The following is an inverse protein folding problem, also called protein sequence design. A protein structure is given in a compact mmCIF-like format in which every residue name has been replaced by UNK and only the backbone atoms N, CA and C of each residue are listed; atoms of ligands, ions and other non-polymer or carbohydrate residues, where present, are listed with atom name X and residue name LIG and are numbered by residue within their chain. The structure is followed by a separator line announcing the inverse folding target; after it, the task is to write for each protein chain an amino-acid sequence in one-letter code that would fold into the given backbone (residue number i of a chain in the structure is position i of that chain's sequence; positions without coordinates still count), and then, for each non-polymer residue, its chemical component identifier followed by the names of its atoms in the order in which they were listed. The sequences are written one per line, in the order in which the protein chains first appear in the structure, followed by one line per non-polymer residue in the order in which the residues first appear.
data_IF_012451503062
#
_entry.id   IF_012451503062
#
_cell.length_a   1.000
_cell.length_b   1.000
_cell.length_c   1.000
_cell.angle_alpha   90.00
_cell.angle_beta   90.00
_cell.angle_gamma   90.00
#
_symmetry.space_group_name_H-M   'P 1'
#
loop_
_entity.id
_entity.type
_entity.pdbx_description
1 polymer ?
#
# COMPACT_ATOMS: atom_id res chain seq x y z
N UNK A 1 1.83 -28.78 21.58
CA UNK A 1 3.15 -27.87 20.55
C UNK A 1 3.51 -26.79 21.70
N UNK A 2 4.79 -26.63 21.58
CA UNK A 2 5.61 -26.31 22.66
C UNK A 2 5.39 -24.62 22.43
N UNK A 3 4.84 -23.89 23.14
CA UNK A 3 5.15 -22.44 23.34
C UNK A 3 6.31 -21.80 22.75
N UNK A 4 6.75 -20.89 21.79
CA UNK A 4 7.21 -20.18 21.91
C UNK A 4 7.94 -19.45 23.00
N UNK A 5 9.80 -19.81 23.36
CA UNK A 5 10.03 -18.88 23.71
C UNK A 5 10.28 -17.80 23.59
N UNK A 6 10.57 -16.57 24.31
CA UNK A 6 10.64 -15.53 24.45
C UNK A 6 12.23 -15.31 24.29
N UNK A 7 12.57 -15.01 23.20
CA UNK A 7 14.23 -15.13 22.66
C UNK A 7 14.25 -13.62 22.90
N UNK A 8 15.05 -13.42 24.38
CA UNK A 8 15.60 -12.42 25.11
C UNK A 8 17.38 -11.79 24.41
N UNK A 9 17.33 -10.95 23.23
CA UNK A 9 18.40 -11.38 22.27
C UNK A 9 19.30 -10.39 23.48
N UNK A 10 18.65 -9.02 24.28
CA UNK A 10 19.24 -8.44 24.86
C UNK A 10 20.23 -9.52 26.39
N UNK A 11 19.68 -10.45 27.04
CA UNK A 11 20.24 -11.46 27.71
C UNK A 11 21.09 -12.47 27.07
N UNK A 12 21.09 -12.57 25.86
CA UNK A 12 22.16 -13.26 25.33
C UNK A 12 23.70 -12.34 24.81
N UNK A 13 22.93 -11.60 24.96
CA UNK A 13 23.85 -9.88 24.38
C UNK A 13 24.85 -9.68 25.76
N UNK A 14 24.22 -9.37 27.12
CA UNK A 14 24.54 -9.46 28.11
C UNK A 14 25.67 -10.86 28.97
N UNK A 15 25.16 -11.91 28.25
CA UNK A 15 25.93 -13.26 28.44
C UNK A 15 26.78 -13.39 27.41
N UNK A 16 26.89 -13.01 26.54
CA UNK A 16 28.21 -12.85 25.48
C UNK A 16 29.09 -12.10 26.03
N UNK A 17 29.29 -10.92 26.86
CA UNK A 17 30.05 -10.31 27.78
C UNK A 17 30.82 -11.11 28.86
N UNK A 18 30.26 -12.39 28.85
CA UNK A 18 30.82 -13.41 29.90
C UNK A 18 31.51 -14.04 28.50
N UNK A 19 32.71 -15.11 28.89
CA UNK A 19 33.34 -16.23 28.34
C UNK A 19 32.26 -16.80 27.07
N UNK A 20 32.16 -16.21 26.23
CA UNK A 20 31.86 -17.06 25.09
C UNK A 20 31.37 -18.86 24.85
N UNK A 21 33.08 -19.17 25.30
CA UNK A 21 33.25 -20.31 25.20
C UNK A 21 32.83 -21.57 26.42
N UNK A 22 31.97 -20.97 27.43
CA UNK A 22 31.37 -21.17 28.58
C UNK A 22 29.97 -21.59 28.73
N UNK A 23 29.39 -20.22 27.85
CA UNK A 23 28.04 -19.98 27.26
C UNK A 23 27.86 -21.42 26.56
N UNK A 24 28.70 -21.40 24.87
CA UNK A 24 29.08 -22.90 24.28
C UNK A 24 28.51 -23.78 24.56
N UNK A 25 29.35 -24.14 25.70
CA UNK A 25 29.65 -25.34 26.33
C UNK A 25 28.00 -25.75 27.05
N UNK A 26 27.91 -24.89 27.87
CA UNK A 26 26.56 -24.62 28.61
C UNK A 26 25.49 -25.33 27.53
N UNK A 27 25.11 -24.56 26.23
CA UNK A 27 24.01 -24.58 25.14
C UNK A 27 24.41 -25.80 24.89
N UNK A 28 25.49 -26.14 24.87
CA UNK A 28 26.39 -27.42 23.83
C UNK A 28 26.16 -26.69 22.00
N UNK A 29 26.62 -25.78 21.96
CA UNK A 29 26.60 -25.17 20.77
C UNK A 29 27.84 -25.25 20.55
N UNK A 30 28.89 -25.38 19.12
CA UNK A 30 30.18 -24.40 19.01
C UNK A 30 30.31 -23.22 19.19
N UNK A 31 31.61 -23.03 19.71
CA UNK A 31 31.71 -21.46 19.94
C UNK A 31 32.14 -20.85 18.89
N UNK A 32 32.29 -21.61 17.64
CA UNK A 32 32.34 -20.43 16.39
C UNK A 32 31.06 -20.33 15.77
N UNK A 33 30.01 -20.98 16.43
CA UNK A 33 29.08 -20.54 16.00
C UNK A 33 28.01 -20.04 17.09
N UNK A 34 28.35 -19.66 17.97
CA UNK A 34 27.87 -18.39 19.11
C UNK A 34 28.57 -17.42 18.62
N UNK A 35 29.89 -17.46 18.49
CA UNK A 35 30.74 -16.02 18.13
C UNK A 35 30.35 -15.48 17.12
N UNK A 36 30.27 -15.94 16.10
CA UNK A 36 29.45 -15.64 14.94
C UNK A 36 28.41 -14.80 14.44
N UNK A 37 27.24 -15.80 15.78
CA UNK A 37 25.78 -15.24 16.27
C UNK A 37 25.92 -13.66 16.62
N UNK A 38 27.09 -13.89 17.50
CA UNK A 38 26.91 -12.54 18.45
C UNK A 38 27.61 -11.57 17.26
N UNK A 39 28.09 -11.86 16.48
CA UNK A 39 28.82 -10.61 15.53
C UNK A 39 27.95 -10.14 14.74
N UNK A 40 26.98 -10.71 14.20
CA UNK A 40 25.98 -10.42 13.49
C UNK A 40 25.10 -10.31 14.03
N UNK A 41 24.62 -10.16 15.66
CA UNK A 41 23.69 -9.45 15.99
C UNK A 41 24.02 -8.28 16.58
N UNK A 42 25.33 -7.79 16.80
CA UNK A 42 26.20 -6.49 17.05
C UNK A 42 26.26 -5.75 15.50
N UNK A 43 26.68 -6.55 14.36
CA UNK A 43 26.49 -5.92 12.82
C UNK A 43 25.27 -4.81 12.59
N UNK A 44 25.42 -3.38 12.86
CA UNK A 44 24.14 -2.90 12.32
C UNK A 44 22.96 -3.16 11.27
N UNK A 45 22.17 -3.65 11.97
CA UNK A 45 20.77 -4.47 10.69
C UNK A 45 20.53 -3.69 9.86
N UNK A 46 21.75 -3.49 8.89
CA UNK A 46 21.66 -3.01 7.46
C UNK A 46 20.23 -3.61 6.94
N UNK A 47 19.43 -2.86 6.58
CA UNK A 47 18.22 -2.90 5.99
C UNK A 47 18.64 -2.99 4.55
N UNK A 48 19.53 -3.74 3.86
CA UNK A 48 20.22 -3.34 2.70
C UNK A 48 19.19 -3.52 1.69
N UNK A 49 18.73 -2.53 1.15
CA UNK A 49 17.65 -2.26 0.07
C UNK A 49 18.04 -3.41 -1.02
N UNK A 50 16.99 -4.35 -0.80
CA UNK A 50 16.97 -5.63 -1.73
C UNK A 50 17.13 -5.12 -2.99
N UNK A 51 18.32 -5.41 -4.05
CA UNK A 51 18.50 -5.18 -5.07
C UNK A 51 17.54 -5.99 -6.23
N UNK A 52 16.73 -6.82 -5.36
CA UNK A 52 15.51 -7.62 -5.86
C UNK A 52 14.58 -7.04 -5.87
N UNK A 53 14.15 -5.76 -5.04
CA UNK A 53 12.69 -4.96 -5.75
C UNK A 53 12.84 -4.13 -6.78
N UNK A 54 11.63 -4.60 -7.59
CA UNK A 54 11.57 -2.94 -8.85
C UNK A 54 11.73 -2.08 -8.25
N UNK A 55 11.26 -1.64 -6.97
CA UNK A 55 10.32 -0.60 -6.51
C UNK A 55 12.01 -0.03 -5.28
N UNK A 56 12.39 1.38 -5.66
CA UNK A 56 12.89 1.62 -4.23
C UNK A 56 12.30 1.96 -2.78
N UNK A 57 12.66 2.07 -1.89
CA UNK A 57 11.79 2.04 -0.55
C UNK A 57 11.14 3.05 -0.41
N UNK A 58 11.76 4.10 -0.92
CA UNK A 58 10.78 5.75 -0.94
C UNK A 58 9.24 5.51 -1.72
N UNK A 59 9.42 4.87 -3.08
CA UNK A 59 8.64 4.82 -4.51
C UNK A 59 7.78 4.12 -3.60
N UNK A 60 7.57 2.37 -2.51
CA UNK A 60 7.37 2.03 -2.00
C UNK A 60 6.18 2.31 -1.39
N UNK A 61 7.00 3.33 0.10
CA UNK A 61 6.74 4.40 0.69
C UNK A 61 5.38 4.67 0.35
N UNK A 62 5.40 5.97 -0.99
CA UNK A 62 4.56 6.76 -1.22
C UNK A 62 3.61 6.65 -2.11
N UNK A 63 3.91 4.61 -2.69
CA UNK A 63 2.58 3.86 -3.33
C UNK A 63 1.75 3.50 -1.84
N UNK A 64 2.18 3.13 -0.80
CA UNK A 64 1.38 2.50 0.40
C UNK A 64 0.36 3.86 0.83
N UNK A 65 1.52 4.82 1.00
CA UNK A 65 0.32 6.39 1.19
C UNK A 65 -0.38 6.68 0.56
N UNK A 66 -0.37 6.32 -1.16
CA UNK A 66 -1.44 6.90 -1.69
C UNK A 66 -2.33 5.75 -1.84
N UNK A 67 -2.06 4.57 -1.29
CA UNK A 67 -3.58 3.37 -1.47
C UNK A 67 -3.81 3.51 0.11
N UNK A 68 -3.49 3.85 1.37
CA UNK A 68 -4.40 4.47 2.00
C UNK A 68 -4.97 5.39 2.44
N UNK A 69 -4.79 6.89 1.02
CA UNK A 69 -5.40 7.67 1.00
C UNK A 69 -6.55 7.08 0.17
N UNK A 70 -6.33 6.02 -1.03
CA UNK A 70 -7.31 5.78 -1.80
C UNK A 70 -8.82 5.00 -0.64
N UNK A 71 -8.06 3.71 0.11
CA UNK A 71 -8.91 3.14 1.10
C UNK A 71 -9.81 4.50 1.84
N UNK A 72 -9.05 5.47 2.15
CA UNK A 72 -9.88 6.28 3.12
C UNK A 72 -11.30 7.09 2.41
N UNK A 73 -10.90 7.66 1.04
CA UNK A 73 -12.31 7.44 0.14
C UNK A 73 -13.02 6.40 -0.09
N UNK A 74 -12.65 5.42 0.72
CA UNK A 74 -13.91 3.81 0.20
C UNK A 74 -13.61 3.71 -1.39
N UNK A 75 -12.19 3.85 -1.77
CA UNK A 75 -11.83 3.42 -3.01
C UNK A 75 -10.91 2.53 -3.50
N UNK A 76 -10.67 1.59 -2.87
CA UNK A 76 -9.75 0.44 -2.50
C UNK A 76 -9.03 0.64 -3.92
N UNK A 77 -8.19 0.65 -4.76
CA UNK A 77 -7.48 0.57 -5.58
C UNK A 77 -7.07 -1.34 -5.82
N UNK A 78 -7.49 -1.35 -7.35
CA UNK A 78 -7.39 -3.21 -7.95
C UNK A 78 -5.98 -3.18 -7.94
N UNK A 79 -5.51 -4.14 -8.01
CA UNK A 79 -4.14 -5.20 -8.10
C UNK A 79 -3.63 -4.22 -9.71
N UNK A 80 -4.45 -4.27 -10.89
CA UNK A 80 -4.12 -3.63 -12.00
C UNK A 80 -3.92 -2.24 -11.88
N UNK A 81 -4.58 -1.41 -10.71
CA UNK A 81 -4.54 -0.08 -10.88
C UNK A 81 -2.96 0.09 -10.08
N UNK A 82 -2.10 -0.33 -9.25
CA UNK A 82 -1.33 -0.20 -8.59
C UNK A 82 -0.07 -1.22 -9.53
N UNK A 83 -0.52 -1.83 -10.80
CA UNK A 83 0.68 -2.40 -11.38
C UNK A 83 0.93 -1.06 -11.87
N UNK A 84 0.12 -0.29 -12.71
CA UNK A 84 -0.02 0.66 -13.47
C UNK A 84 0.77 2.06 -13.00
N UNK A 85 0.49 1.99 -11.41
CA UNK A 85 1.27 3.18 -11.02
C UNK A 85 2.63 3.08 -9.98
N UNK A 86 2.69 1.50 -10.24
CA UNK A 86 4.38 1.19 -10.00
C UNK A 86 4.96 0.97 -11.00
N UNK A 87 4.49 0.85 -12.30
CA UNK A 87 5.03 1.47 -13.65
C UNK A 87 5.73 2.43 -13.53
N UNK A 88 4.16 3.44 -13.40
CA UNK A 88 4.43 5.09 -13.78
C UNK A 88 5.46 5.56 -12.70
N UNK A 89 5.73 5.07 -11.56
CA UNK A 89 6.52 5.69 -10.58
C UNK A 89 7.96 5.16 -10.79
N UNK A 90 8.58 3.81 -11.76
CA UNK A 90 9.84 3.82 -12.44
C UNK A 90 9.98 4.04 -13.45
N UNK A 91 8.80 4.22 -14.38
CA UNK A 91 9.31 5.51 -15.54
C UNK A 91 9.98 6.73 -15.18
N UNK A 92 8.83 7.71 -14.27
CA UNK A 92 9.26 8.67 -13.75
C UNK A 92 10.74 8.91 -13.35
N UNK A 93 10.97 7.99 -12.54
CA UNK A 93 12.84 7.84 -11.61
C UNK A 93 13.81 7.39 -12.81
N UNK A 94 13.47 6.71 -13.96
CA UNK A 94 14.42 6.40 -15.07
C UNK A 94 13.96 5.38 -15.76
N UNK A 95 13.66 5.90 -17.25
CA UNK A 95 13.00 5.75 -18.22
C UNK A 95 13.60 4.28 -18.73
N UNK A 96 14.95 3.84 -18.52
CA UNK A 96 15.64 2.62 -18.81
C UNK A 96 14.87 0.96 -17.75
N UNK A 97 14.52 1.99 -16.92
CA UNK A 97 13.94 0.35 -15.84
C UNK A 97 13.02 -0.18 -16.51
N UNK A 98 13.25 -1.47 -16.89
CA UNK A 98 11.99 -2.54 -16.78
C UNK A 98 11.04 -2.93 -16.17
N UNK A 99 9.62 -3.04 -16.49
CA UNK A 99 8.32 -3.09 -15.92
C UNK A 99 8.31 -4.04 -15.03
N UNK A 100 8.00 -3.33 -13.78
CA UNK A 100 7.46 -4.58 -13.00
C UNK A 100 6.91 -6.04 -13.12
N UNK A 101 7.29 -7.08 -12.73
CA UNK A 101 6.88 -8.40 -12.93
C UNK A 101 4.95 -8.58 -12.82
N UNK A 102 4.82 -9.36 -13.62
CA UNK A 102 3.48 -10.12 -13.63
C UNK A 102 2.91 -10.31 -12.11
N UNK A 103 3.38 -10.70 -11.29
CA UNK A 103 3.07 -10.94 -9.58
C UNK A 103 3.30 -9.51 -9.36
N UNK A 104 4.05 -8.90 -9.27
CA UNK A 104 4.86 -7.80 -8.38
C UNK A 104 3.91 -7.07 -7.31
N UNK A 105 2.17 -6.41 -8.49
CA UNK A 105 1.06 -6.22 -7.57
C UNK A 105 0.45 -7.40 -6.35
N UNK A 106 0.29 -8.67 -6.89
CA UNK A 106 0.09 -9.71 -6.00
C UNK A 106 0.96 -9.74 -5.18
N UNK A 107 2.28 -9.50 -4.83
CA UNK A 107 3.11 -10.28 -4.13
C UNK A 107 3.18 -8.64 -3.08
N UNK A 108 3.20 -7.84 -3.74
CA UNK A 108 2.86 -6.18 -2.83
C UNK A 108 1.71 -6.03 -1.88
N UNK A 109 0.75 -6.33 -2.52
CA UNK A 109 -0.59 -6.56 -2.01
C UNK A 109 -0.78 -7.94 -0.41
N UNK A 110 0.28 -8.66 -0.52
CA UNK A 110 0.26 -9.65 0.38
C UNK A 110 1.20 -9.15 1.73
N UNK A 111 1.89 -7.55 1.12
CA UNK A 111 3.26 -7.50 2.14
C UNK A 111 2.37 -6.52 2.68
N UNK A 112 1.17 -5.65 2.47
CA UNK A 112 0.26 -4.74 2.76
C UNK A 112 0.22 -5.07 4.57
N UNK A 113 -0.27 -4.17 5.41
CA UNK A 113 -0.56 -4.19 6.21
C UNK A 113 -2.25 -4.81 6.42
N UNK A 114 -2.59 -5.78 7.36
CA UNK A 114 -3.71 -6.57 7.19
C UNK A 114 -5.18 -5.55 7.38
N UNK A 115 -4.66 -4.03 7.93
CA UNK A 115 -6.18 -3.28 8.65
C UNK A 115 -6.19 -2.36 6.92
N UNK A 116 -5.18 -2.51 6.12
CA UNK A 116 -5.48 -2.25 4.56
C UNK A 116 -5.78 -3.42 3.53
N UNK A 117 -6.61 -4.35 3.97
CA UNK A 117 -7.03 -5.31 3.33
C UNK A 117 -7.85 -4.90 2.24
N UNK A 118 -7.34 -4.80 1.24
CA UNK A 118 -7.42 -4.73 -0.44
C UNK A 118 -8.34 -5.82 -0.44
N UNK A 119 -9.48 -6.41 -0.28
CA UNK A 119 -10.54 -7.30 -0.29
C UNK A 119 -10.53 -7.24 -2.01
N UNK A 120 -10.93 -8.02 -2.93
CA UNK A 120 -11.33 -8.12 -4.01
C UNK A 120 -12.90 -7.13 -4.44
N UNK A 121 -12.58 -6.05 -3.98
CA UNK A 121 -13.80 -4.80 -4.20
C UNK A 121 -14.30 -4.88 -5.91
N UNK A 122 -15.35 -5.54 -6.19
CA UNK A 122 -15.86 -5.14 -7.27
C UNK A 122 -16.70 -4.07 -7.39
N UNK A 123 -16.00 -3.41 -7.86
CA UNK A 123 -16.08 -1.71 -8.44
C UNK A 123 -17.37 -1.96 -9.29
N UNK A 124 -18.20 -1.62 -9.51
CA UNK A 124 -19.43 -1.41 -10.11
C UNK A 124 -19.26 -0.69 -11.21
N UNK A 125 -18.31 -1.06 -11.98
CA UNK A 125 -17.93 0.16 -13.39
C UNK A 125 -19.07 0.60 -14.21
N UNK A 126 -19.08 1.67 -13.91
CA UNK A 126 -20.48 2.54 -14.85
C UNK A 126 -20.60 1.51 -15.86
N UNK A 127 -21.85 1.32 -16.61
CA UNK A 127 -22.11 1.04 -18.00
C UNK A 127 -21.17 1.67 -19.25
N UNK A 128 -20.14 0.56 -19.25
CA UNK A 128 -19.21 1.17 -20.82
C UNK A 128 -20.16 2.06 -21.90
N UNK A 129 -21.03 1.39 -22.26
CA UNK A 129 -21.83 2.11 -23.02
C UNK A 129 -22.06 3.55 -22.16
N UNK A 130 -22.68 3.89 -21.23
CA UNK A 130 -22.64 5.60 -20.69
C UNK A 130 -21.50 6.19 -20.67
N UNK A 131 -19.87 5.41 -20.54
CA UNK A 131 -19.11 6.23 -20.36
C UNK A 131 -18.81 6.70 -21.73
N UNK A 132 -18.88 5.79 -22.87
CA UNK A 132 -18.66 6.32 -24.16
C UNK A 132 -19.79 7.20 -24.80
N UNK A 133 -20.93 7.20 -24.50
CA UNK A 133 -21.90 8.22 -24.78
C UNK A 133 -21.61 9.28 -24.07
N UNK A 134 -20.75 9.56 -23.20
CA UNK A 134 -20.65 10.53 -22.14
C UNK A 134 -19.75 12.19 -23.25
N UNK A 135 -19.69 12.53 -23.79
CA UNK A 135 -18.51 13.50 -24.50
C UNK A 135 -18.18 14.46 -22.94
N UNK A 136 -17.51 14.24 -22.78
CA UNK A 136 -16.91 15.50 -21.96
C UNK A 136 -17.16 16.68 -21.78
N UNK A 137 -17.07 17.48 -23.31
CA UNK A 137 -17.40 18.85 -23.50
C UNK A 137 -18.77 19.31 -23.65
N UNK A 138 -19.89 18.23 -24.10
CA UNK A 138 -20.63 18.56 -23.55
C UNK A 138 -21.06 18.34 -22.39
N UNK A 139 -20.95 17.82 -21.51
CA UNK A 139 -21.43 17.18 -19.95
C UNK A 139 -20.93 18.52 -19.54
N UNK A 140 -19.45 19.10 -19.68
CA UNK A 140 -18.87 20.54 -19.24
C UNK A 140 -19.78 21.50 -19.22
N UNK A 141 -20.20 21.89 -20.49
CA UNK A 141 -21.30 22.83 -20.90
C UNK A 141 -22.43 22.61 -20.55
N UNK A 142 -22.71 21.77 -20.38
CA UNK A 142 -24.17 21.62 -19.79
C UNK A 142 -24.34 22.14 -17.94
N UNK A 143 -23.52 21.32 -17.38
CA UNK A 143 -23.28 21.57 -16.01
C UNK A 143 -23.13 23.45 -15.93
N UNK A 144 -22.40 23.96 -16.70
CA UNK A 144 -22.12 25.58 -16.58
C UNK A 144 -23.08 26.16 -16.82
N UNK A 145 -24.06 25.33 -18.13
CA UNK A 145 -25.22 26.36 -18.24
C UNK A 145 -26.35 26.36 -17.17
N UNK A 146 -26.31 24.73 -16.25
CA UNK A 146 -27.27 24.70 -15.02
C UNK A 146 -26.78 25.46 -13.80
N UNK A 147 -25.24 25.66 -13.82
CA UNK A 147 -24.59 26.48 -12.48
C UNK A 147 -24.97 27.86 -12.76
N UNK A 148 -25.12 28.30 -14.18
CA UNK A 148 -26.08 29.70 -14.37
C UNK A 148 -26.96 29.72 -13.89
N UNK A 149 -28.27 28.62 -14.26
CA UNK A 149 -29.35 29.12 -14.11
C UNK A 149 -29.97 29.17 -12.53
N UNK A 150 -28.75 28.21 -11.63
CA UNK A 150 -29.07 28.00 -10.08
C UNK A 150 -28.27 29.19 -9.37
N UNK A 151 -27.82 29.86 -9.64
CA UNK A 151 -26.94 30.82 -9.42
C UNK A 151 -27.80 31.72 -8.13
N UNK A 152 -29.10 32.04 -8.39
CA UNK A 152 -30.07 32.53 -7.50
C UNK A 152 -31.37 31.99 -6.68
N UNK A 153 -31.02 30.15 -7.41
CA UNK A 153 -31.80 29.28 -6.87
C UNK A 153 -31.74 28.45 -5.22
N UNK A 154 -32.24 28.86 -4.06
CA UNK A 154 -31.68 28.17 -3.25
C UNK A 154 -32.02 26.71 -3.15
N UNK A 155 -30.37 26.16 -2.53
CA UNK A 155 -30.73 24.36 -2.63
C UNK A 155 -32.10 23.66 -2.46
N UNK A 156 -32.53 24.06 -1.15
CA UNK A 156 -34.13 23.42 -0.59
C UNK A 156 -34.59 23.21 -1.88
N UNK A 157 -35.05 24.09 -3.09
CA UNK A 157 -35.96 24.17 -3.79
C UNK A 157 -35.46 23.41 -5.29
N UNK A 158 -34.54 22.69 -5.36
CA UNK A 158 -33.83 21.55 -6.52
C UNK A 158 -34.37 20.23 -5.64
N UNK A 159 -35.19 19.57 -6.40
CA UNK A 159 -35.74 18.25 -6.44
C UNK A 159 -35.20 17.17 -7.59
N UNK A 160 -34.31 16.28 -6.83
CA UNK A 160 -34.26 15.74 -8.00
C UNK A 160 -35.46 14.82 -8.39
N UNK A 161 -35.70 14.61 -10.23
CA UNK A 161 -37.16 14.20 -10.14
C UNK A 161 -36.84 12.54 -10.76
N UNK A 162 -35.89 11.86 -10.21
CA UNK A 162 -35.85 10.37 -10.70
C UNK A 162 -36.00 9.60 -9.43
N UNK A 163 -36.31 8.12 -9.10
CA UNK A 163 -37.00 7.72 -8.00
C UNK A 163 -36.68 7.57 -6.47
N UNK A 164 -34.83 7.72 -6.79
CA UNK A 164 -34.36 7.98 -5.12
C UNK A 164 -33.97 9.19 -5.26
N UNK A 165 -34.79 9.83 -4.41
CA UNK A 165 -35.00 11.60 -3.65
C UNK A 165 -33.69 11.54 -3.05
N UNK A 166 -32.81 12.42 -3.52
CA UNK A 166 -31.78 12.88 -2.61
C UNK A 166 -31.58 14.35 -2.53
N UNK A 167 -31.70 15.02 -1.17
CA UNK A 167 -31.49 16.04 -1.02
C UNK A 167 -30.20 16.92 -1.12
N UNK A 168 -29.89 17.73 -1.85
CA UNK A 168 -28.35 18.31 -2.02
C UNK A 168 -28.11 18.98 -0.60
N UNK A 169 -27.31 18.21 0.29
CA UNK A 169 -26.88 19.04 1.58
C UNK A 169 -27.10 18.25 2.72
N UNK A 170 -28.12 17.13 2.27
CA UNK A 170 -28.21 16.13 3.50
C UNK A 170 -28.30 14.76 3.43
N UNK A 171 -26.82 14.66 3.03
CA UNK A 171 -26.07 13.08 2.66
C UNK A 171 -24.47 13.01 3.51
#
# INVERSE_FOLDING_TARGET
MPKHSNFDEDRLQEACKANIAKIAREFGVSRTTLADRVKKAQSPFSITESRKNALTLYQEKALIAWIVKMCDWNLPPTAKLIEAWANQALARANAERQQVGKNSACYFILRLPKHLSLAPVKQNLKESKRIQAEDTGALSFWYDQLATLLKDVPARLVYNFDEYSFQPGQG
#
